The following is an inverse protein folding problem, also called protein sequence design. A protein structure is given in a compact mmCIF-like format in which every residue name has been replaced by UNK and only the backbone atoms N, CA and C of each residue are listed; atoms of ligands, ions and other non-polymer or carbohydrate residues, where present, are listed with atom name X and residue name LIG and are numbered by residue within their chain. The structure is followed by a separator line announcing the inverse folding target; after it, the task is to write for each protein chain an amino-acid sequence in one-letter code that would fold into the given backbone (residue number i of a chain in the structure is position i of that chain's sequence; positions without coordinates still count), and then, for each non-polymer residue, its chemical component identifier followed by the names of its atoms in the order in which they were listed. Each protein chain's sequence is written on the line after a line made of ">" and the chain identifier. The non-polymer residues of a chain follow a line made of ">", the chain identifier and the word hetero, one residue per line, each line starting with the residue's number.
data_IF_631240502127
#
_entry.id   IF_631240502127
#
_cell.length_a   1.000
_cell.length_b   1.000
_cell.length_c   1.000
_cell.angle_alpha   90.00
_cell.angle_beta   90.00
_cell.angle_gamma   90.00
#
_symmetry.space_group_name_H-M   'P 1'
#
loop_
_entity.id
_entity.type
_entity.pdbx_description
1 polymer ?
#
# COMPACT_ATOMS: atom_id res chain seq x y z
N UNK A 1 14.43 21.09 -10.86
CA UNK A 1 14.21 21.04 -9.44
C UNK A 1 12.62 20.91 -9.07
N UNK A 2 11.77 22.00 -9.65
CA UNK A 2 10.17 22.10 -9.41
C UNK A 2 9.23 20.82 -10.39
N UNK A 3 9.90 20.11 -11.28
CA UNK A 3 9.17 19.12 -12.41
C UNK A 3 9.65 18.01 -11.67
N UNK A 4 10.90 17.56 -10.73
CA UNK A 4 10.64 16.22 -9.70
C UNK A 4 10.34 16.33 -8.88
N UNK A 5 9.86 17.49 -8.06
CA UNK A 5 9.69 18.27 -6.63
C UNK A 5 7.83 17.51 -6.96
N UNK A 6 7.26 18.04 -7.79
CA UNK A 6 5.83 17.74 -8.34
C UNK A 6 5.36 16.51 -9.04
N UNK A 7 6.36 16.07 -9.20
CA UNK A 7 5.70 14.17 -9.74
C UNK A 7 6.35 13.51 -8.81
N UNK A 8 7.20 13.93 -7.33
CA UNK A 8 7.16 13.41 -6.52
C UNK A 8 5.75 13.47 -5.69
N UNK A 9 5.28 14.98 -5.52
CA UNK A 9 4.28 15.23 -4.87
C UNK A 9 2.85 14.63 -5.05
N UNK A 10 2.48 14.06 -6.84
CA UNK A 10 1.76 13.60 -7.19
C UNK A 10 1.76 11.71 -7.19
N UNK A 11 3.04 11.22 -6.77
CA UNK A 11 3.06 10.09 -6.68
C UNK A 11 2.71 9.73 -5.17
N UNK A 12 3.01 10.71 -4.19
CA UNK A 12 2.34 11.01 -2.94
C UNK A 12 0.97 11.09 -2.66
N UNK A 13 0.77 12.11 -3.52
CA UNK A 13 -1.20 12.10 -3.40
C UNK A 13 -1.13 10.78 -3.99
N UNK A 14 -1.00 10.35 -4.95
CA UNK A 14 -1.83 8.73 -5.78
C UNK A 14 -1.87 7.73 -4.53
N UNK A 15 -0.58 7.50 -4.04
CA UNK A 15 -0.80 6.69 -2.67
C UNK A 15 -1.39 6.63 -1.76
N UNK A 16 -1.67 8.08 -1.53
CA UNK A 16 -2.59 8.33 -0.09
C UNK A 16 -4.09 8.35 -0.86
N UNK A 17 -4.17 8.34 -1.52
CA UNK A 17 -5.82 8.09 -2.70
C UNK A 17 -5.86 7.06 -2.33
N UNK A 18 -4.98 6.12 -3.16
CA UNK A 18 -5.45 4.24 -3.10
C UNK A 18 -5.35 3.92 -1.74
N UNK A 19 -4.49 4.67 -0.56
CA UNK A 19 -4.37 4.05 1.17
C UNK A 19 -5.66 4.69 1.93
N UNK A 20 -6.37 5.79 1.04
CA UNK A 20 -7.58 6.41 2.31
C UNK A 20 -8.63 5.22 1.84
N UNK A 21 -8.47 5.05 0.30
CA UNK A 21 -9.94 4.28 -0.57
C UNK A 21 -9.88 3.20 0.46
N UNK A 22 -8.77 1.76 0.26
CA UNK A 22 -8.49 0.93 0.90
C UNK A 22 -9.27 0.25 2.22
N UNK A 23 -8.76 0.96 2.88
CA UNK A 23 -9.62 0.95 4.29
C UNK A 23 -10.67 1.35 4.30
N UNK A 24 -11.54 2.62 3.77
CA UNK A 24 -12.39 2.61 3.74
C UNK A 24 -13.61 1.84 3.10
N UNK A 25 -13.56 1.44 2.03
CA UNK A 25 -14.16 0.34 1.33
C UNK A 25 -14.52 -0.72 2.15
N UNK A 26 -13.17 -0.99 2.70
CA UNK A 26 -13.67 -2.44 4.22
C UNK A 26 -14.08 -1.86 5.04
N UNK A 27 -14.26 -0.74 5.84
CA UNK A 27 -14.79 0.43 7.18
C UNK A 27 -16.23 0.10 6.57
N UNK A 28 -16.29 0.83 5.36
CA UNK A 28 -18.15 0.77 5.08
C UNK A 28 -18.75 -0.38 4.57
N UNK A 29 -18.08 -1.54 4.42
CA UNK A 29 -18.76 -2.86 4.45
C UNK A 29 -18.15 -4.14 5.01
N UNK A 30 -17.98 -3.73 6.43
CA UNK A 30 -16.87 -4.44 7.58
C UNK A 30 -17.85 -5.50 7.47
N UNK A 31 -19.13 -6.38 7.75
CA UNK A 31 -19.71 -7.44 7.67
C UNK A 31 -19.02 -8.46 6.52
N UNK A 32 -19.07 -7.66 5.31
CA UNK A 32 -18.54 -8.30 3.93
C UNK A 32 -17.55 -8.61 3.92
N UNK A 33 -16.42 -7.66 4.61
CA UNK A 33 -14.83 -7.70 4.69
C UNK A 33 -14.66 -8.76 5.97
N UNK A 34 -15.23 -9.10 6.94
CA UNK A 34 -15.08 -10.09 7.89
C UNK A 34 -15.28 -11.26 7.17
N UNK A 35 -16.43 -11.39 6.64
CA UNK A 35 -16.66 -13.45 5.53
C UNK A 35 -15.81 -13.09 4.76
N UNK A 36 -14.96 -12.25 4.45
CA UNK A 36 -13.76 -12.22 3.05
C UNK A 36 -12.64 -13.11 3.48
N UNK A 37 -12.47 -12.36 4.93
CA UNK A 37 -11.20 -12.47 5.69
C UNK A 37 -11.67 -13.71 6.57
N UNK A 38 -12.29 -14.54 6.86
CA UNK A 38 -13.14 -15.41 6.98
C UNK A 38 -12.68 -16.47 6.16
N UNK A 39 -13.16 -16.10 4.75
CA UNK A 39 -13.07 -17.26 3.64
C UNK A 39 -11.39 -17.69 3.41
N UNK A 40 -10.39 -16.43 3.29
CA UNK A 40 -9.33 -16.89 3.47
C UNK A 40 -8.49 -18.31 3.73
N UNK A 41 -7.31 -18.77 3.07
CA UNK A 41 -6.72 -20.14 4.00
C UNK A 41 -6.37 -19.78 5.00
N UNK A 42 -6.44 -18.76 6.39
CA UNK A 42 -5.54 -18.44 7.59
C UNK A 42 -6.62 -19.69 8.68
N UNK A 43 -5.54 -19.85 9.54
CA UNK A 43 -6.61 -19.85 10.84
C UNK A 43 -7.42 -19.12 11.13
N UNK A 44 -8.33 -19.15 11.97
CA UNK A 44 -9.67 -18.51 12.54
C UNK A 44 -9.07 -17.43 13.21
N UNK A 45 -8.15 -17.54 13.97
CA UNK A 45 -7.28 -16.73 14.67
C UNK A 45 -6.75 -15.64 14.17
N UNK A 46 -6.15 -16.17 13.02
CA UNK A 46 -4.79 -14.75 12.40
C UNK A 46 -6.09 -14.67 11.56
N UNK A 47 -6.81 -14.75 10.81
CA UNK A 47 -7.67 -13.85 9.86
C UNK A 47 -8.68 -12.72 10.98
N UNK A 48 -9.10 -13.36 12.37
CA UNK A 48 -9.61 -12.03 12.71
C UNK A 48 -8.29 -11.23 13.14
N UNK A 49 -7.03 -11.16 13.53
CA UNK A 49 -6.17 -10.65 13.28
C UNK A 49 -5.93 -9.62 12.22
N UNK A 50 -5.88 -10.26 11.25
CA UNK A 50 -5.47 -9.31 10.22
C UNK A 50 -6.90 -8.21 9.55
N UNK A 51 -7.74 -8.63 10.11
CA UNK A 51 -9.56 -8.12 10.19
C UNK A 51 -9.41 -6.58 10.66
N UNK A 52 -8.81 -6.49 11.57
CA UNK A 52 -7.86 -5.23 12.19
C UNK A 52 -6.83 -4.94 11.90
N UNK A 53 -5.67 -5.59 11.83
CA UNK A 53 -4.37 -4.57 11.71
C UNK A 53 -4.27 -4.58 9.92
N UNK A 54 -5.37 -5.14 8.78
CA UNK A 54 -4.74 -4.53 7.75
C UNK A 54 -5.48 -3.06 7.50
N UNK A 55 -6.65 -3.18 7.85
CA UNK A 55 -7.34 -1.82 7.78
C UNK A 55 -6.09 -0.67 8.64
N UNK A 56 -5.89 -0.81 9.96
CA UNK A 56 -5.15 0.14 11.36
C UNK A 56 -3.74 -0.02 10.12
N UNK A 57 -3.36 -0.74 9.11
CA UNK A 57 -1.49 -0.33 9.01
C UNK A 57 -1.74 0.43 7.46
N UNK A 58 -3.06 0.70 7.10
CA UNK A 58 -3.15 0.94 5.57
C UNK A 58 -3.90 2.57 6.16
N UNK A 59 -4.39 3.16 6.99
CA UNK A 59 -4.52 4.29 7.94
C UNK A 59 -3.44 4.88 8.30
N UNK A 60 -2.74 3.51 9.13
CA UNK A 60 -1.04 4.47 9.51
C UNK A 60 -0.36 5.10 8.45
N UNK A 61 -0.22 3.74 7.55
CA UNK A 61 0.42 4.46 6.17
C UNK A 61 -0.05 6.38 5.41
N UNK A 62 -1.10 6.45 5.73
CA UNK A 62 -1.96 7.27 4.96
C UNK A 62 -1.55 8.45 5.75
N UNK A 63 -1.66 8.62 7.21
CA UNK A 63 -0.92 9.60 7.85
C UNK A 63 0.20 10.23 8.29
N UNK A 64 1.49 8.92 7.92
CA UNK A 64 2.64 9.05 7.86
C UNK A 64 3.02 9.79 6.59
N UNK A 65 2.50 9.23 5.14
CA UNK A 65 2.29 9.67 3.99
C UNK A 65 2.25 11.16 4.02
N UNK A 66 1.39 11.70 4.54
CA UNK A 66 0.32 12.86 4.91
C UNK A 66 1.70 14.52 5.41
N UNK A 67 2.11 13.53 6.09
CA UNK A 67 3.04 14.22 7.34
C UNK A 67 4.66 14.12 6.36
N UNK A 68 5.02 15.28 6.44
CA UNK A 68 6.43 15.57 5.25
C UNK A 68 7.83 15.32 5.57
N UNK A 69 7.49 14.98 7.49
CA UNK A 69 8.79 14.61 8.55
C UNK A 69 8.37 13.20 8.23
N UNK A 70 7.08 12.46 8.16
CA UNK A 70 7.07 10.99 8.13
C UNK A 70 7.15 10.48 6.87
N UNK A 71 7.15 11.02 6.19
CA UNK A 71 6.61 10.36 4.54
C UNK A 71 7.68 9.34 4.43
N UNK A 72 9.31 9.28 4.37
CA UNK A 72 9.80 8.09 4.23
C UNK A 72 9.54 7.03 4.93
N UNK A 73 9.18 7.14 6.15
CA UNK A 73 8.74 6.60 7.18
C UNK A 73 7.50 5.64 6.19
N UNK A 74 6.71 6.21 5.79
CA UNK A 74 5.16 6.31 4.83
C UNK A 74 5.98 5.20 3.91
N UNK A 75 6.48 5.48 3.47
CA UNK A 75 6.52 4.91 1.70
C UNK A 75 7.18 3.59 1.94
N UNK A 76 8.21 3.05 3.76
CA UNK A 76 8.54 2.10 3.54
C UNK A 76 7.55 1.30 4.83
N UNK A 77 6.67 1.95 5.00
CA UNK A 77 5.00 1.41 5.47
C UNK A 77 4.49 0.64 4.30
N UNK A 78 4.59 1.71 3.10
CA UNK A 78 3.51 1.27 1.85
C UNK A 78 4.38 0.18 1.28
N UNK A 79 5.67 -0.21 1.04
CA UNK A 79 6.49 -0.91 0.68
C UNK A 79 6.25 -1.58 1.21
N UNK A 80 6.08 -1.80 2.35
CA UNK A 80 6.25 -3.74 2.79
C UNK A 80 4.56 -4.11 2.86
N UNK A 81 3.65 -3.20 3.09
CA UNK A 81 2.49 -3.51 3.11
C UNK A 81 2.02 -3.97 1.05
N UNK A 82 2.29 -3.20 0.71
CA UNK A 82 2.55 -3.82 -0.93
C UNK A 82 3.34 -5.01 -1.09
N UNK A 83 4.56 -5.16 -0.83
CA UNK A 83 5.43 -6.84 -0.85
C UNK A 83 4.46 -8.07 0.06
N UNK A 84 3.92 -8.06 0.59
CA UNK A 84 3.52 -8.70 1.59
C UNK A 84 2.43 -9.07 1.56
N UNK A 85 1.20 -8.39 0.51
CA UNK A 85 0.19 -8.30 -0.24
C UNK A 85 0.24 -9.00 -1.34
N UNK A 86 1.36 -8.75 -2.23
CA UNK A 86 1.85 -9.19 -3.36
C UNK A 86 2.36 -10.83 -3.20
N UNK A 87 3.44 -10.75 -2.31
CA UNK A 87 3.60 -12.05 -1.33
C UNK A 87 2.57 -13.29 -1.98
N UNK A 88 1.32 -12.69 -0.85
CA UNK A 88 0.37 -13.34 -0.72
C UNK A 88 -0.31 -14.12 -1.58
N UNK A 89 -0.49 -12.82 -2.86
CA UNK A 89 -1.66 -13.44 -4.17
C UNK A 89 -0.28 -14.34 -4.90
N UNK A 90 1.11 -14.31 -4.64
CA UNK A 90 1.79 -15.10 -5.27
C UNK A 90 1.61 -16.34 -4.76
N UNK A 91 1.78 -16.54 -3.77
CA UNK A 91 1.54 -17.95 -2.99
C UNK A 91 -0.37 -18.70 -3.21
N UNK A 92 -1.16 -17.92 -3.36
CA UNK A 92 -2.25 -17.99 -3.53
C UNK A 92 -2.59 -18.83 -5.15
N UNK A 93 -2.04 -18.16 -5.81
CA UNK A 93 -1.63 -18.65 -7.47
C UNK A 93 -0.84 -19.61 -8.00
N UNK A 94 0.06 -19.95 -7.02
CA UNK A 94 1.34 -21.37 -6.49
C UNK A 94 0.75 -22.27 -6.03
N UNK A 95 -0.99 -22.02 -5.97
CA UNK A 95 -1.54 -23.06 -5.20
C UNK A 95 -0.94 -23.53 -3.63
N UNK A 96 -0.04 -23.06 -3.30
CA UNK A 96 0.52 -23.04 -2.20
C UNK A 96 -0.40 -23.34 -1.07
N UNK A 97 -1.50 -23.49 -0.81
CA UNK A 97 -2.96 -23.50 0.24
C UNK A 97 -3.74 -24.70 -0.47
N UNK A 98 -3.67 -24.96 -1.49
CA UNK A 98 -4.57 -26.28 -1.83
C UNK A 98 -6.20 -25.47 -2.55
N UNK A 99 -5.86 -24.59 -2.23
CA UNK A 99 -7.62 -24.00 -2.64
C UNK A 99 -7.58 -22.76 -2.50
N UNK A 100 -8.08 -21.86 -3.96
CA UNK A 100 -8.14 -20.69 -4.29
C UNK A 100 -9.02 -19.68 -3.52
N UNK A 101 -8.91 -18.93 -2.53
CA UNK A 101 -10.43 -18.47 -1.76
C UNK A 101 -11.19 -17.28 -2.69
N UNK A 102 -12.72 -17.33 -2.65
CA UNK A 102 -13.35 -16.38 -3.74
C UNK A 102 -13.16 -15.02 -3.38
N UNK A 103 -12.93 -13.68 -4.53
CA UNK A 103 -12.45 -11.91 -4.42
C UNK A 103 -14.01 -11.88 -3.84
N UNK A 104 -14.76 -12.27 -3.57
CA UNK A 104 -16.53 -11.47 -2.75
C UNK A 104 -15.84 -11.27 -1.97
N UNK A 105 -16.28 -9.16 -1.90
CA UNK A 105 -16.47 -8.73 -0.79
C UNK A 105 -15.49 -7.46 -0.84
N UNK A 106 -14.74 -7.17 -1.90
CA UNK A 106 -14.13 -6.11 -1.41
C UNK A 106 -14.01 -4.53 -2.81
N UNK A 107 -13.12 -3.53 -2.34
CA UNK A 107 -13.00 -2.75 -3.46
C UNK A 107 -13.14 -3.15 -4.80
N UNK A 108 -12.47 -4.38 -5.12
CA UNK A 108 -11.76 -4.51 -6.16
C UNK A 108 -12.11 -5.97 -6.43
N UNK A 109 -13.73 -6.28 -5.67
CA UNK A 109 -14.73 -7.73 -6.06
C UNK A 109 -13.97 -7.81 -7.52
N UNK A 110 -14.41 -6.86 -8.72
CA UNK A 110 -14.34 -7.25 -9.79
C UNK A 110 -12.79 -7.29 -10.48
N UNK A 111 -11.60 -7.32 -9.83
CA UNK A 111 -10.48 -7.32 -10.55
C UNK A 111 -10.10 -8.76 -9.83
N UNK A 112 -9.58 -9.83 -10.71
CA UNK A 112 -9.04 -10.72 -10.97
C UNK A 112 -7.86 -10.65 -9.97
N UNK A 113 -7.36 -11.97 -9.51
CA UNK A 113 -6.08 -12.26 -8.74
C UNK A 113 -4.46 -11.66 -9.60
N UNK A 114 -5.08 -11.73 -11.12
CA UNK A 114 -3.90 -11.35 -11.74
C UNK A 114 -3.61 -9.90 -11.82
N UNK A 115 -5.31 -9.41 -11.92
CA UNK A 115 -5.10 -8.00 -12.23
C UNK A 115 -4.41 -6.87 -10.80
N UNK A 116 -4.92 -7.73 -9.77
CA UNK A 116 -4.40 -7.60 -8.47
C UNK A 116 -2.88 -7.23 -7.84
N UNK A 117 -2.53 -8.44 -8.71
CA UNK A 117 -0.69 -8.68 -9.23
C UNK A 117 0.09 -7.33 -9.51
N UNK A 118 -0.87 -7.20 -10.89
CA UNK A 118 -0.50 -5.90 -11.62
C UNK A 118 -0.03 -5.02 -11.05
N UNK A 119 -1.41 -4.78 -10.30
CA UNK A 119 -2.11 -3.56 -9.65
C UNK A 119 -0.71 -3.20 -8.25
N UNK A 120 -0.59 -3.98 -7.58
CA UNK A 120 0.49 -4.06 -6.64
C UNK A 120 1.68 -3.65 -7.09
N UNK A 121 2.40 -4.46 -7.95
CA UNK A 121 3.61 -4.72 -9.04
C UNK A 121 3.61 -3.24 -8.91
N UNK A 122 2.74 -2.48 -9.88
CA UNK A 122 2.61 -1.25 -10.42
C UNK A 122 3.05 -0.21 -8.92
N UNK A 123 2.29 -0.31 -8.36
CA UNK A 123 2.26 0.66 -7.07
C UNK A 123 3.41 0.84 -6.40
N UNK A 124 4.59 -0.73 -6.34
CA UNK A 124 5.80 -0.85 -5.54
C UNK A 124 6.28 -0.25 -6.59
N UNK A 125 6.64 -0.32 -7.79
CA UNK A 125 7.37 0.54 -8.62
C UNK A 125 7.39 2.13 -8.54
N UNK A 126 5.50 2.66 -8.48
CA UNK A 126 6.07 3.93 -8.35
C UNK A 126 6.71 4.73 -6.61
N UNK A 127 6.45 3.77 -5.98
CA UNK A 127 7.06 3.83 -4.91
C UNK A 127 8.44 3.64 -4.58
N UNK A 128 9.21 2.87 -5.43
CA UNK A 128 10.97 3.12 -5.47
C UNK A 128 10.96 4.42 -6.54
N UNK A 129 10.54 4.59 -7.48
CA UNK A 129 10.38 6.23 -8.03
C UNK A 129 10.25 7.43 -6.90
N UNK A 130 9.20 7.47 -5.65
CA UNK A 130 9.14 8.31 -4.88
C UNK A 130 10.61 7.93 -4.13
N UNK A 131 11.06 6.97 -3.74
CA UNK A 131 12.07 6.88 -3.50
C UNK A 131 13.26 7.66 -3.51
N UNK A 132 13.71 7.54 -5.03
CA UNK A 132 14.77 8.26 -5.73
C UNK A 132 14.60 9.30 -5.72
N UNK A 133 13.37 10.27 -6.38
CA UNK A 133 13.25 11.57 -6.35
C UNK A 133 13.46 11.97 -4.94
N UNK A 134 13.04 10.85 -3.91
CA UNK A 134 13.16 11.64 -2.80
C UNK A 134 14.95 11.79 -1.99
N UNK A 135 15.47 10.95 -2.75
CA UNK A 135 17.13 11.03 -2.37
C UNK A 135 17.52 12.11 -3.00
N UNK A 136 17.22 12.17 -4.52
CA UNK A 136 17.71 13.56 -4.76
C UNK A 136 17.12 14.86 -4.46
N UNK A 137 15.98 14.83 -3.53
CA UNK A 137 15.36 16.11 -3.34
C UNK A 137 15.84 16.63 -2.04
N UNK A 138 16.08 15.71 -1.14
CA UNK A 138 17.18 15.78 0.12
C UNK A 138 18.89 16.49 -0.38
N UNK A 139 19.14 15.98 -0.85
CA UNK A 139 20.68 16.61 -1.54
C UNK A 139 20.43 17.74 -1.78
N UNK A 140 19.19 18.27 -2.68
CA UNK A 140 19.60 19.44 -3.57
C UNK A 140 19.37 20.36 -2.43
N UNK A 141 18.32 20.33 -1.31
CA UNK A 141 17.85 21.20 -0.15
C UNK A 141 19.39 21.91 0.51
N UNK A 142 20.13 20.35 1.10
CA UNK A 142 21.29 20.63 1.56
C UNK A 142 22.27 21.68 1.00
N UNK A 143 22.89 21.00 -0.34
CA UNK A 143 23.58 22.34 -1.17
C UNK A 143 23.01 23.76 -1.09
N UNK A 144 21.43 24.16 -1.61
CA UNK A 144 21.30 25.21 -1.68
C UNK A 144 21.56 26.29 -0.17
N UNK A 145 21.21 25.54 0.96
CA UNK A 145 21.65 26.02 2.65
C UNK A 145 23.14 26.05 2.39
N UNK A 146 24.14 24.95 2.42
CA UNK A 146 25.85 25.16 2.11
C UNK A 146 26.32 26.65 1.33
N UNK A 147 25.13 27.18 0.07
CA UNK A 147 26.30 28.20 -0.42
C UNK A 147 25.49 29.18 0.05
N UNK A 148 24.94 29.14 1.17
CA UNK A 148 24.54 30.90 1.58
C UNK A 148 24.52 30.69 2.58
N UNK A 149 25.38 30.09 3.27
CA UNK A 149 26.14 30.25 4.62
C UNK A 149 27.68 30.43 4.47
#
# INVERSE_FOLDING_TARGET
>A
MKKKQVMLELIIMGLVFLFVYTPASKLMKFHEYVLTMKAQPFAPWFSTFLTYAVPTAEILAVILLVLPLTRKTGLYLSLALMTLFTGYIGLVQLNYYGKIPCTCGGFISSLTWNEHLVLNVAIMLLIGLAFWLMGETSVARTNEQNVLG
#
